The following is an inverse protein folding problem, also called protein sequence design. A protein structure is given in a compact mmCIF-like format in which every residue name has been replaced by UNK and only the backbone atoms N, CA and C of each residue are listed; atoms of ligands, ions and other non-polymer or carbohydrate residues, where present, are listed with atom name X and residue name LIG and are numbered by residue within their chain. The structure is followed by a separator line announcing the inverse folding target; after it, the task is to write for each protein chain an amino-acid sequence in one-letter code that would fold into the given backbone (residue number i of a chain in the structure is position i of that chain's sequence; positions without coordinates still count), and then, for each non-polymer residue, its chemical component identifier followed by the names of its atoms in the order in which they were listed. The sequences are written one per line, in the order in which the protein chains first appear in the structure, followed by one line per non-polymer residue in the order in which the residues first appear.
data_IF_010639578404
#
_entry.id   IF_010639578404
#
_cell.length_a   1.000
_cell.length_b   1.000
_cell.length_c   1.000
_cell.angle_alpha   90.00
_cell.angle_beta   90.00
_cell.angle_gamma   90.00
#
_symmetry.space_group_name_H-M   'P 1'
#
loop_
_entity.id
_entity.type
_entity.pdbx_description
1 polymer ?
#
# COMPACT_ATOMS: atom_id res chain seq x y z
N UNK A 1 -6.18 -3.93 15.32
CA UNK A 1 -4.80 -2.86 15.68
C UNK A 1 -4.17 -2.60 14.37
N UNK A 2 -3.97 -1.18 14.39
CA UNK A 2 -4.00 -0.68 13.03
C UNK A 2 -2.58 -0.38 12.42
N UNK A 3 -1.68 -1.18 13.25
CA UNK A 3 -0.53 -1.41 12.83
C UNK A 3 -0.25 -2.66 11.33
N UNK A 4 -1.45 -3.52 11.36
CA UNK A 4 -1.42 -4.03 10.07
C UNK A 4 -1.09 -3.32 8.69
N UNK A 5 -1.92 -2.41 8.45
CA UNK A 5 -2.09 -1.81 7.38
C UNK A 5 -1.03 -0.84 6.98
N UNK A 6 -0.40 -0.34 8.47
CA UNK A 6 0.67 0.80 8.35
C UNK A 6 1.81 0.74 7.99
N UNK A 7 2.43 -1.10 8.62
CA UNK A 7 3.79 -1.38 8.50
C UNK A 7 4.15 -1.57 6.69
N UNK A 8 3.11 -2.57 5.85
CA UNK A 8 3.36 -2.88 4.61
C UNK A 8 3.40 -1.24 3.53
N UNK A 9 2.47 -0.26 4.40
CA UNK A 9 2.74 0.78 3.69
C UNK A 9 4.08 1.07 3.49
N UNK A 10 4.72 1.42 5.05
CA UNK A 10 6.08 1.68 5.11
C UNK A 10 7.13 1.58 4.13
N UNK A 11 7.34 -0.06 4.49
CA UNK A 11 8.05 -0.88 3.56
C UNK A 11 8.11 -0.94 2.67
N UNK A 12 6.73 -0.54 1.68
CA UNK A 12 6.60 -0.89 0.27
C UNK A 12 7.00 0.48 -0.18
N UNK A 13 5.81 0.90 0.16
CA UNK A 13 6.12 2.77 0.25
C UNK A 13 7.69 3.68 -0.18
N UNK A 14 8.51 3.10 1.21
CA UNK A 14 10.14 3.46 1.27
C UNK A 14 10.79 2.60 0.53
N UNK A 15 10.16 1.37 -0.11
CA UNK A 15 11.35 0.54 -1.26
C UNK A 15 11.25 0.31 -2.31
N UNK A 16 9.63 0.82 -2.62
CA UNK A 16 9.08 1.01 -3.91
C UNK A 16 8.93 2.31 -4.64
N UNK A 17 10.30 2.83 -5.11
CA UNK A 17 10.69 4.18 -5.62
C UNK A 17 10.69 4.49 -7.04
N UNK A 18 10.27 5.55 -7.33
CA UNK A 18 9.89 5.64 -8.85
C UNK A 18 10.98 5.73 -9.80
N UNK A 19 11.88 7.04 -8.87
CA UNK A 19 13.49 7.22 -9.74
C UNK A 19 14.37 6.66 -8.59
N UNK A 20 15.28 6.03 -8.97
CA UNK A 20 16.80 6.04 -7.47
C UNK A 20 17.33 7.55 -7.64
N UNK A 21 17.21 8.21 -8.63
CA UNK A 21 18.29 9.74 -8.86
C UNK A 21 17.90 10.07 -7.44
N UNK A 22 18.36 10.96 -7.38
CA UNK A 22 18.85 11.83 -6.38
C UNK A 22 17.24 12.46 -5.79
N UNK A 23 16.96 13.00 -4.33
CA UNK A 23 15.93 13.30 -4.11
C UNK A 23 15.49 14.72 -4.16
N UNK A 24 15.45 15.05 -5.48
CA UNK A 24 14.50 16.11 -5.61
C UNK A 24 13.56 16.85 -4.81
N UNK A 25 13.73 17.40 -3.59
CA UNK A 25 12.32 17.99 -2.89
C UNK A 25 11.31 18.63 -4.11
N UNK A 26 10.19 17.98 -3.82
CA UNK A 26 9.06 18.08 -4.71
C UNK A 26 8.73 17.11 -5.74
N UNK A 27 9.10 16.14 -6.18
CA UNK A 27 8.45 15.15 -7.18
C UNK A 27 8.60 14.13 -6.13
N UNK A 28 7.21 13.46 -7.32
CA UNK A 28 6.43 11.84 -6.50
C UNK A 28 8.47 11.19 -6.61
N UNK A 29 8.27 10.27 -5.61
CA UNK A 29 9.47 9.21 -5.54
C UNK A 29 9.06 8.28 -4.77
N UNK A 30 7.75 8.10 -4.72
CA UNK A 30 7.38 6.39 -4.36
C UNK A 30 5.67 6.09 -5.83
N UNK A 31 5.76 4.85 -5.81
CA UNK A 31 5.11 4.22 -6.98
C UNK A 31 3.95 3.74 -5.85
N UNK A 32 3.51 4.00 -4.69
CA UNK A 32 2.71 4.13 -3.82
C UNK A 32 1.67 5.24 -4.57
N UNK A 33 0.74 5.09 -4.48
CA UNK A 33 -0.48 5.91 -4.90
C UNK A 33 -1.50 5.96 -3.77
N UNK A 34 -1.92 7.45 -3.69
CA UNK A 34 -2.79 7.86 -1.99
C UNK A 34 -3.89 6.97 -2.55
N UNK A 35 -4.22 5.87 -3.12
CA UNK A 35 -5.35 5.62 -3.41
C UNK A 35 -5.06 4.24 -2.88
N UNK A 36 -4.14 3.51 -3.35
CA UNK A 36 -3.68 2.45 -2.89
C UNK A 36 -3.46 1.89 -1.43
N UNK A 37 -2.77 3.42 -0.96
CA UNK A 37 -1.99 3.59 0.58
C UNK A 37 -3.49 3.77 1.68
N UNK A 38 -4.44 4.28 1.28
CA UNK A 38 -6.18 4.21 1.85
C UNK A 38 -6.68 3.17 1.70
N UNK A 39 -6.50 2.03 0.36
CA UNK A 39 -7.29 0.60 0.69
C UNK A 39 -6.09 -0.27 1.36
N UNK A 40 -5.18 -0.29 1.20
CA UNK A 40 -4.61 -0.99 2.59
C UNK A 40 -4.38 -1.13 3.86
N UNK A 41 -4.73 0.37 4.19
CA UNK A 41 -5.05 0.89 5.26
C UNK A 41 -6.55 0.28 5.82
N UNK A 42 -7.88 0.38 5.26
CA UNK A 42 -8.69 -0.05 5.61
C UNK A 42 -9.08 -1.38 5.63
N UNK A 43 -8.33 -2.02 4.40
CA UNK A 43 -8.08 -3.61 4.24
C UNK A 43 -7.79 -4.11 5.82
N UNK A 44 -6.49 -3.55 5.97
CA UNK A 44 -5.69 -4.05 6.89
C UNK A 44 -6.25 -3.88 8.27
N UNK A 45 -6.85 -3.09 8.45
CA UNK A 45 -7.65 -2.60 9.97
C UNK A 45 -9.10 -3.85 9.92
N UNK A 46 -9.55 -3.36 8.67
CA UNK A 46 -10.83 -4.49 8.78
C UNK A 46 -10.66 -6.34 9.01
N UNK A 47 -9.90 -6.98 7.77
CA UNK A 47 -9.07 -8.20 8.46
C UNK A 47 -8.87 -8.16 9.76
N UNK A 48 -7.95 -7.38 10.46
CA UNK A 48 -7.47 -7.55 11.59
C UNK A 48 -8.66 -7.81 12.81
N UNK A 49 -9.83 -7.44 12.28
CA UNK A 49 -10.70 -7.47 13.50
C UNK A 49 -11.85 -8.73 12.91
N UNK A 50 -11.54 -9.21 12.34
CA UNK A 50 -12.46 -10.48 11.54
C UNK A 50 -11.73 -11.95 12.16
N UNK A 51 -12.81 -12.60 13.45
CA UNK A 51 -12.06 -13.35 14.26
C UNK A 51 -12.20 -14.54 13.76
N UNK A 52 -12.52 -15.03 12.26
CA UNK A 52 -12.79 -16.08 11.42
C UNK A 52 -11.07 -16.61 11.60
N UNK A 53 -10.27 -15.58 11.10
CA UNK A 53 -8.97 -16.11 10.91
C UNK A 53 -7.58 -16.48 11.71
N UNK A 54 -8.42 -17.18 12.93
CA UNK A 54 -7.76 -17.90 14.21
C UNK A 54 -6.70 -17.33 14.27
N UNK A 55 -5.42 -17.94 14.69
CA UNK A 55 -4.42 -17.60 15.50
C UNK A 55 -3.70 -16.35 15.10
N UNK A 56 -3.29 -16.87 13.63
CA UNK A 56 -2.82 -15.59 12.39
C UNK A 56 -3.32 -14.70 11.70
N UNK A 57 -4.33 -14.05 11.95
CA UNK A 57 -5.28 -13.29 11.72
C UNK A 57 -4.31 -12.17 11.32
N UNK A 58 -3.13 -11.68 12.16
CA UNK A 58 -2.30 -10.63 12.22
C UNK A 58 -1.54 -10.73 10.44
N UNK A 59 -0.57 -11.74 10.30
CA UNK A 59 0.24 -12.50 9.51
C UNK A 59 -0.34 -12.35 7.87
N UNK A 60 -2.09 -12.66 8.13
CA UNK A 60 -2.87 -12.82 7.17
C UNK A 60 -2.99 -11.64 6.92
N UNK A 61 -3.86 -10.74 7.57
CA UNK A 61 -4.45 -9.35 7.09
C UNK A 61 -3.06 -8.62 6.75
N UNK A 62 -1.69 -8.73 7.01
CA UNK A 62 -0.45 -7.81 6.58
C UNK A 62 -0.02 -8.66 5.25
N UNK A 63 -0.14 -9.67 4.84
CA UNK A 63 0.60 -10.49 3.43
C UNK A 63 -0.81 -9.92 2.77
N UNK A 64 -2.08 -9.31 3.36
CA UNK A 64 -3.04 -9.34 2.00
C UNK A 64 -3.16 -7.39 1.95
N UNK A 65 -3.15 -6.90 2.99
CA UNK A 65 -2.94 -5.26 2.92
C UNK A 65 -1.70 -4.83 1.89
N UNK A 66 -0.68 -6.15 2.22
CA UNK A 66 0.50 -5.51 1.80
C UNK A 66 0.14 -5.55 -0.49
N UNK A 67 -0.44 -7.02 -0.51
CA UNK A 67 -1.03 -7.36 -2.00
C UNK A 67 -2.26 -6.12 -2.34
N UNK A 68 -2.95 -6.04 -1.23
CA UNK A 68 -4.24 -4.85 -2.04
C UNK A 68 -3.14 -3.81 -2.45
N UNK A 69 -2.36 -3.02 -1.32
CA UNK A 69 -1.41 -1.72 -1.84
C UNK A 69 -1.23 -1.49 -2.73
N UNK A 70 0.01 -2.89 -3.80
CA UNK A 70 0.29 -3.22 -5.07
C UNK A 70 -0.55 -3.16 -6.06
N UNK A 71 -1.58 -3.88 -6.02
CA UNK A 71 -2.56 -4.46 -6.64
C UNK A 71 -3.41 -2.79 -6.85
N UNK A 72 -3.86 -2.55 -6.16
CA UNK A 72 -4.52 -1.19 -6.02
C UNK A 72 -3.65 0.17 -6.68
N UNK A 73 -2.54 0.45 -6.06
CA UNK A 73 -1.29 1.23 -6.75
C UNK A 73 -0.69 0.92 -8.35
N UNK A 74 -0.90 -0.17 -8.97
CA UNK A 74 -0.55 -0.53 -10.34
C UNK A 74 -1.96 -0.52 -11.07
N UNK A 75 -3.00 -0.66 -10.61
CA UNK A 75 -4.01 -0.15 -10.66
C UNK A 75 -4.34 1.61 -11.40
N UNK A 76 -4.16 2.19 -10.07
CA UNK A 76 -4.44 3.65 -10.45
C UNK A 76 -3.10 4.65 -11.00
N UNK A 77 -1.85 3.91 -10.67
CA UNK A 77 -0.95 4.64 -11.49
C UNK A 77 -1.30 4.54 -12.97
N UNK A 78 -1.85 3.35 -13.58
CA UNK A 78 -2.28 3.14 -15.04
C UNK A 78 -3.25 4.42 -15.19
N UNK A 79 -4.72 4.54 -14.42
CA UNK A 79 -5.64 5.33 -14.67
C UNK A 79 -4.74 6.64 -15.00
N UNK A 80 -3.93 7.37 -13.68
CA UNK A 80 -3.18 8.73 -13.69
C UNK A 80 -2.65 8.99 -14.62
N UNK A 81 -1.48 7.86 -15.60
CA UNK A 81 -0.63 8.44 -16.42
C UNK A 81 -1.78 8.10 -17.69
N UNK A 82 -3.01 7.68 -17.94
CA UNK A 82 -3.52 7.86 -19.17
C UNK A 82 -4.36 9.43 -18.76
N UNK A 83 -4.72 9.63 -17.89
CA UNK A 83 -5.66 11.19 -17.71
C UNK A 83 -4.14 12.47 -18.19
N UNK A 84 -2.98 12.26 -17.94
CA UNK A 84 -1.70 12.82 -18.32
C UNK A 84 -1.30 13.26 -19.62
N UNK A 85 -1.58 11.97 -20.75
CA UNK A 85 -1.31 12.06 -21.89
C UNK A 85 -2.34 12.07 -22.92
#
# INVERSE_FOLDING_TARGET
MAGSGLVPLLVIGLLWKEKPDAHEKGKKNSKVTPWGARVSIVAGAVLSQINALGSNKVLIALAVSAILLVVVSLATQKTNKQMEA
#
